data_IF_047881885744
#
_entry.id   IF_047881885744
#
_cell.length_a   1.000
_cell.length_b   1.000
_cell.length_c   1.000
_cell.angle_alpha   90.00
_cell.angle_beta   90.00
_cell.angle_gamma   90.00
#
_symmetry.space_group_name_H-M   'P 1'
#
loop_
_entity.id
_entity.type
_entity.pdbx_description
1 polymer ?
#
# COMPACT_ATOMS: atom_id res chain seq x y z
N UNK A 1 5.61 2.04 -0.15
CA UNK A 1 4.06 2.17 0.56
C UNK A 1 3.81 3.95 0.08
N UNK A 2 2.78 3.92 -0.46
CA UNK A 2 1.93 5.76 -0.49
C UNK A 2 1.82 5.96 1.26
N UNK A 3 2.06 7.57 1.00
CA UNK A 3 1.21 8.33 1.89
C UNK A 3 -0.14 8.26 2.40
N UNK A 4 -0.65 8.36 3.80
CA UNK A 4 -1.85 8.38 4.19
C UNK A 4 -3.04 9.32 3.49
N UNK A 5 -2.54 10.78 2.63
CA UNK A 5 -2.95 11.66 1.91
C UNK A 5 -3.22 11.04 0.64
N UNK A 6 -2.71 10.69 0.17
CA UNK A 6 -2.81 9.75 -1.43
C UNK A 6 -3.68 8.76 -1.37
N UNK A 7 -3.33 8.05 -0.25
CA UNK A 7 -4.42 6.63 0.26
C UNK A 7 -5.84 6.96 0.32
N UNK A 8 -6.04 8.14 0.85
CA UNK A 8 -7.12 8.62 1.39
C UNK A 8 -7.80 9.39 0.12
N UNK A 9 -6.93 10.36 -1.08
CA UNK A 9 -7.70 10.50 -2.41
C UNK A 9 -7.79 9.29 -3.39
N UNK A 10 -6.54 8.25 -3.34
CA UNK A 10 -7.85 6.95 -3.89
C UNK A 10 -8.64 6.07 -3.48
N UNK A 11 -8.93 6.15 -2.06
CA UNK A 11 -9.96 5.68 -1.83
C UNK A 11 -11.34 6.25 -2.16
N UNK A 12 -11.68 8.39 -2.08
CA UNK A 12 -12.53 9.01 -2.04
C UNK A 12 -12.76 8.94 -3.85
N UNK A 13 -11.51 8.56 -4.94
CA UNK A 13 -11.95 8.31 -6.47
C UNK A 13 -12.97 7.12 -6.23
N UNK A 14 -12.88 6.39 -5.43
CA UNK A 14 -13.86 4.62 -5.63
C UNK A 14 -12.53 3.69 -5.58
N UNK A 15 -10.97 3.80 -5.36
CA UNK A 15 -10.26 2.91 -5.63
C UNK A 15 -11.31 1.83 -4.35
N UNK A 16 -11.13 0.52 -5.10
CA UNK A 16 -12.25 -0.58 -3.60
C UNK A 16 -10.63 -1.53 -3.48
N UNK A 17 -10.58 -2.19 -2.73
CA UNK A 17 -9.65 -2.87 -2.21
C UNK A 17 -10.09 -4.44 -1.64
N UNK A 18 -9.54 -5.36 -2.05
CA UNK A 18 -9.52 -6.73 -1.18
C UNK A 18 -7.96 -7.08 -0.78
N UNK A 19 -8.77 -7.24 0.65
CA UNK A 19 -7.53 -7.80 1.48
C UNK A 19 -6.75 -8.81 0.97
N UNK A 20 -5.49 -8.89 1.17
CA UNK A 20 -4.59 -9.95 1.21
C UNK A 20 -3.09 -9.95 1.89
N UNK A 21 -2.33 -10.97 2.12
CA UNK A 21 -1.55 -11.01 3.05
C UNK A 21 -0.35 -10.02 2.29
N UNK A 22 0.10 -9.51 3.60
CA UNK A 22 1.57 -8.37 3.37
C UNK A 22 0.70 -6.96 2.80
N UNK A 23 -0.63 -6.88 3.18
CA UNK A 23 -0.93 -5.60 2.72
C UNK A 23 -0.97 -4.67 3.94
N UNK A 24 -0.51 -3.46 3.48
CA UNK A 24 -0.55 -2.59 4.71
C UNK A 24 -1.87 -1.69 4.60
N UNK A 25 -1.95 -1.31 5.93
CA UNK A 25 -3.58 -0.27 5.99
C UNK A 25 -3.36 0.79 7.96
N UNK A 26 -3.90 1.73 7.54
CA UNK A 26 -4.15 2.50 9.27
C UNK A 26 -5.96 2.06 9.37
N UNK A 27 -5.57 2.21 10.24
CA UNK A 27 -6.88 2.69 11.19
C UNK A 27 -7.40 3.55 11.36
N UNK A 28 -8.73 4.46 10.86
CA UNK A 28 -9.19 5.77 10.94
C UNK A 28 -9.94 5.26 12.39
N UNK A 29 -9.24 5.29 12.83
CA UNK A 29 -9.52 5.96 14.57
C UNK A 29 -8.94 6.18 15.72
N UNK A 30 -8.76 7.46 16.19
CA UNK A 30 -8.72 8.03 17.14
C UNK A 30 -7.40 7.52 18.04
N UNK A 31 -7.27 6.40 18.72
CA UNK A 31 -6.74 5.63 18.86
C UNK A 31 -5.33 5.12 18.23
N UNK A 32 -5.21 4.96 17.10
CA UNK A 32 -4.69 4.25 16.08
C UNK A 32 -3.88 5.19 14.77
N UNK A 33 -4.08 6.48 15.12
CA UNK A 33 -3.43 7.88 14.30
C UNK A 33 -2.08 7.35 14.19
N UNK A 34 -1.14 7.31 12.57
CA UNK A 34 -0.01 6.92 12.66
C UNK A 34 -0.18 5.71 12.46
N UNK A 35 -0.09 4.55 13.18
CA UNK A 35 0.28 3.19 13.14
C UNK A 35 -0.18 2.69 11.85
N UNK A 36 0.70 1.74 11.24
CA UNK A 36 0.63 1.23 9.92
C UNK A 36 0.38 -0.40 10.16
N UNK A 37 -0.76 -1.19 10.18
CA UNK A 37 -0.85 -2.59 10.53
C UNK A 37 -0.36 -3.51 9.24
N UNK A 38 0.06 -4.28 9.33
CA UNK A 38 0.18 -5.47 7.79
C UNK A 38 -0.71 -7.12 7.91
N UNK A 39 -1.82 -7.24 6.90
CA UNK A 39 -1.69 -8.30 7.38
C UNK A 39 -0.90 -9.36 6.72
N UNK A 40 -1.41 -10.69 7.57
CA UNK A 40 -0.18 -11.60 7.90
C UNK A 40 -1.06 -12.99 7.95
N UNK A 41 -0.82 -13.78 6.83
CA UNK A 41 -1.29 -15.22 7.40
C UNK A 41 -0.55 -16.23 8.33
N UNK A 42 -1.07 -15.47 9.86
CA UNK A 42 -0.95 -16.35 10.48
C UNK A 42 0.26 -17.29 10.97
N UNK A 43 1.37 -17.24 11.76
CA UNK A 43 2.45 -17.93 12.49
C UNK A 43 2.41 -18.87 12.95
N UNK A 44 2.85 -20.02 12.86
CA UNK A 44 2.88 -21.12 14.26
C UNK A 44 4.06 -21.66 14.24
N UNK A 45 4.21 -21.64 15.79
CA UNK A 45 5.50 -21.56 16.21
C UNK A 45 5.39 -23.26 17.03
N UNK A 46 6.78 -23.51 17.09
CA UNK A 46 6.50 -24.57 17.99
C UNK A 46 7.13 -24.78 19.42
N UNK A 47 6.80 -24.84 20.32
CA UNK A 47 6.94 -24.70 21.58
C UNK A 47 7.00 -26.27 22.50
N UNK A 48 8.43 -26.39 22.79
CA UNK A 48 9.13 -27.63 23.29
C UNK A 48 9.10 -27.57 24.93
N UNK A 49 8.16 -28.45 25.49
CA UNK A 49 8.14 -29.17 26.95
C UNK A 49 8.93 -30.12 27.20
N UNK A 50 9.17 -30.40 28.46
CA UNK A 50 9.40 -32.17 28.64
C UNK A 50 8.60 -32.89 28.58
N UNK A 51 7.09 -32.77 28.68
CA UNK A 51 6.17 -33.41 28.33
C UNK A 51 6.00 -33.58 26.94
N UNK A 52 5.91 -32.54 25.86
CA UNK A 52 5.85 -32.70 24.16
C UNK A 52 5.99 -31.24 23.71
N UNK A 53 5.80 -30.99 22.17
CA UNK A 53 5.43 -30.12 21.89
C UNK A 53 4.36 -29.77 21.22
N UNK A 54 4.19 -28.32 21.42
CA UNK A 54 2.87 -27.79 21.79
C UNK A 54 3.02 -26.84 20.69
N UNK A 55 2.17 -26.97 19.31
CA UNK A 55 2.63 -25.91 18.34
C UNK A 55 1.65 -24.38 18.79
N UNK A 56 2.26 -23.32 19.10
CA UNK A 56 1.65 -21.93 19.55
C UNK A 56 1.14 -21.39 17.77
N UNK A 57 -0.12 -20.86 17.79
CA UNK A 57 -0.42 -19.84 17.01
C UNK A 57 -0.49 -18.69 17.57
N UNK A 58 0.54 -18.08 16.88
CA UNK A 58 0.84 -16.25 17.23
C UNK A 58 -0.19 -15.36 16.22
N UNK A 59 -1.24 -15.22 16.62
CA UNK A 59 -1.71 -14.45 16.18
C UNK A 59 -1.72 -12.62 16.40
N UNK A 60 -1.03 -13.01 18.00
CA UNK A 60 -0.56 -11.20 19.05
C UNK A 60 -0.58 -12.20 20.37
N UNK A 61 0.87 -11.43 20.86
CA UNK A 61 1.20 -11.24 21.86
C UNK A 61 1.06 -10.10 22.42
N UNK A 62 0.01 -9.57 23.29
CA UNK A 62 -0.28 -8.18 23.78
C UNK A 62 -1.22 -7.10 22.88
N UNK A 63 -2.76 -7.11 23.25
CA UNK A 63 -3.54 -6.18 22.68
C UNK A 63 -3.84 -6.61 21.47
N UNK A 64 -4.71 -8.43 21.26
CA UNK A 64 -5.77 -8.36 19.96
C UNK A 64 -6.69 -7.48 20.18
N UNK A 65 -6.60 -6.85 18.95
CA UNK A 65 -8.00 -6.15 18.42
C UNK A 65 -8.56 -7.17 17.63
N UNK A 66 -9.97 -7.26 18.45
CA UNK A 66 -10.51 -8.64 18.50
C UNK A 66 -11.53 -8.49 16.64
N UNK A 67 -11.46 -7.44 16.10
CA UNK A 67 -11.77 -6.66 15.36
C UNK A 67 -11.96 -5.66 14.52
N UNK A 68 -11.63 -5.32 13.05
CA UNK A 68 -11.55 -4.26 12.65
C UNK A 68 -12.40 -4.26 11.14
N UNK A 69 -13.56 -3.42 11.36
CA UNK A 69 -14.21 -2.89 9.72
C UNK A 69 -13.28 -2.89 8.55
N UNK A 70 -13.55 -3.37 7.85
CA UNK A 70 -13.21 -3.07 6.14
C UNK A 70 -13.27 -1.30 5.83
N UNK A 71 -14.25 -1.14 6.41
CA UNK A 71 -14.92 0.64 6.09
C UNK A 71 -13.99 1.83 7.29
N UNK A 72 -13.10 0.68 8.00
CA UNK A 72 -12.53 1.66 8.93
C UNK A 72 -11.01 1.11 8.47
N UNK A 73 -10.95 0.67 7.15
CA UNK A 73 -9.21 0.65 7.43
C UNK A 73 -8.90 1.31 5.69
N UNK A 74 -7.90 1.99 6.06
CA UNK A 74 -7.17 2.59 4.85
C UNK A 74 -6.06 2.14 4.34
N UNK A 75 -6.19 1.56 3.11
CA UNK A 75 -5.15 0.80 2.93
C UNK A 75 -4.21 1.53 1.96
N UNK A 76 -2.61 1.22 2.87
CA UNK A 76 -1.69 1.92 2.04
C UNK A 76 -0.74 0.93 0.66
N UNK A 77 -1.42 0.72 -0.12
CA UNK A 77 -0.73 0.49 -1.29
C UNK A 77 0.86 0.17 -1.29
N UNK A 78 1.62 -0.82 -1.66
CA UNK A 78 3.19 -0.99 -2.30
C UNK A 78 3.13 -0.65 -3.26
N UNK A 79 4.57 -0.21 -4.05
CA UNK A 79 4.39 -0.37 -5.08
C UNK A 79 4.46 -1.27 -6.66
N UNK A 80 4.59 -2.54 -5.95
CA UNK A 80 3.94 -3.71 -6.57
C UNK A 80 2.68 -3.85 -7.33
N UNK A 81 1.70 -3.40 -5.73
CA UNK A 81 0.32 -3.45 -6.10
C UNK A 81 0.28 -2.42 -6.94
N UNK A 82 0.21 -1.16 -6.69
CA UNK A 82 -0.11 0.07 -7.40
C UNK A 82 0.50 -0.31 -9.04
N UNK A 83 1.55 -0.90 -9.73
CA UNK A 83 2.13 -1.38 -10.33
C UNK A 83 1.10 -2.06 -11.16
N UNK A 84 0.72 -3.02 -10.33
CA UNK A 84 -0.68 -4.13 -10.84
C UNK A 84 -1.62 -3.61 -11.28
N UNK A 85 -2.20 -2.70 -10.37
CA UNK A 85 -3.56 -2.21 -10.33
C UNK A 85 -3.28 -0.71 -11.57
N UNK A 86 -2.59 -0.49 -12.13
CA UNK A 86 -2.33 0.12 -13.54
C UNK A 86 -2.35 -0.39 -14.73
N UNK A 87 -1.94 -1.98 -14.39
CA UNK A 87 -2.06 -2.53 -15.93
C UNK A 87 -1.56 -2.21 -16.94
N UNK A 88 -2.15 -2.18 -18.09
CA UNK A 88 -2.16 -1.78 -19.26
C UNK A 88 -1.63 -0.62 -19.53
N UNK A 89 -2.15 0.51 -18.83
CA UNK A 89 -2.25 1.82 -18.68
C UNK A 89 -0.53 2.45 -18.37
N UNK A 90 0.24 1.40 -17.76
CA UNK A 90 1.64 1.38 -17.44
C UNK A 90 2.64 0.98 -18.52
N UNK A 91 3.62 2.32 -18.80
CA UNK A 91 4.17 2.78 -19.73
C UNK A 91 5.83 2.39 -19.15
N UNK A 92 6.33 3.21 -18.18
CA UNK A 92 7.75 3.26 -18.04
C UNK A 92 7.53 3.67 -16.44
N UNK A 93 8.87 3.02 -15.98
CA UNK A 93 9.77 3.72 -14.31
C UNK A 93 11.17 4.03 -14.66
N UNK A 94 11.31 5.15 -14.67
CA UNK A 94 12.37 5.96 -14.60
C UNK A 94 12.74 6.54 -13.46
N UNK A 95 14.06 6.12 -13.01
CA UNK A 95 14.68 6.72 -11.65
C UNK A 95 16.43 7.58 -12.44
N UNK A 96 15.76 8.66 -11.79
CA UNK A 96 16.70 10.09 -13.00
C UNK A 96 17.45 10.91 -11.37
N UNK A 97 18.43 11.44 -11.53
CA UNK A 97 19.14 12.21 -10.61
C UNK A 97 18.61 13.63 -10.66
N UNK A 98 18.27 14.39 -10.09
CA UNK A 98 17.91 16.05 -9.99
C UNK A 98 18.89 17.18 -9.11
N UNK A 99 18.78 18.18 -9.84
CA UNK A 99 19.83 19.05 -9.39
C UNK A 99 21.24 19.60 -9.28
N UNK A 100 21.44 20.30 -8.46
CA UNK A 100 23.30 20.14 -8.04
C UNK A 100 23.57 18.98 -6.95
N UNK A 101 22.85 18.50 -6.14
CA UNK A 101 23.50 17.46 -5.12
C UNK A 101 22.71 16.23 -5.08
N UNK A 102 22.21 16.02 -7.02
CA UNK A 102 21.88 14.94 -7.21
C UNK A 102 20.69 14.20 -6.36
N UNK A 103 19.60 14.74 -5.99
CA UNK A 103 18.71 14.10 -5.35
C UNK A 103 17.80 13.18 -6.34
N UNK A 104 17.48 12.06 -6.12
CA UNK A 104 16.85 10.48 -6.73
C UNK A 104 15.24 11.12 -6.38
N UNK A 105 14.84 11.22 -8.07
CA UNK A 105 13.54 10.97 -8.14
C UNK A 105 13.03 10.04 -8.98
N UNK A 106 12.12 9.32 -8.87
CA UNK A 106 11.69 8.68 -10.05
C UNK A 106 10.27 8.74 -10.82
N UNK A 107 10.19 8.51 -11.46
CA UNK A 107 9.21 9.28 -12.82
C UNK A 107 8.64 7.93 -13.63
N UNK A 108 7.08 7.73 -13.14
CA UNK A 108 6.16 7.17 -13.57
C UNK A 108 5.58 7.48 -14.76
N UNK A 109 5.47 6.85 -15.86
CA UNK A 109 4.85 7.15 -16.91
C UNK A 109 3.73 6.39 -17.07
N UNK A 110 2.27 6.63 -17.46
CA UNK A 110 0.78 6.23 -17.66
C UNK A 110 0.50 6.36 -19.00
N UNK A 111 -0.22 5.95 -19.83
CA UNK A 111 -1.11 6.26 -20.78
C UNK A 111 -2.51 6.25 -20.39
N UNK A 112 -3.25 7.59 -20.33
CA UNK A 112 -4.62 8.16 -19.69
C UNK A 112 -5.00 8.77 -20.90
N UNK A 113 -6.58 8.46 -21.14
CA UNK A 113 -6.98 8.89 -22.50
C UNK A 113 -6.29 9.07 -23.22
N UNK A 114 -5.28 7.66 -23.87
CA UNK A 114 -4.95 7.54 -24.82
C UNK A 114 -3.46 8.43 -24.80
N UNK A 115 -3.34 9.68 -23.98
CA UNK A 115 -2.23 10.30 -23.86
C UNK A 115 -0.70 9.77 -22.89
N UNK A 116 0.34 9.98 -23.01
CA UNK A 116 1.11 9.75 -21.89
C UNK A 116 1.88 10.76 -20.83
N UNK A 117 1.02 10.45 -19.93
CA UNK A 117 1.45 11.33 -18.53
C UNK A 117 2.40 10.71 -17.57
N UNK A 118 3.02 12.02 -17.04
CA UNK A 118 3.88 11.57 -16.06
C UNK A 118 3.97 12.24 -14.99
N UNK A 119 4.16 11.22 -13.66
CA UNK A 119 3.96 11.82 -12.64
C UNK A 119 5.63 11.54 -11.26
N UNK A 120 6.07 12.14 -10.73
CA UNK A 120 6.81 12.65 -10.53
C UNK A 120 7.10 12.67 -8.71
N UNK A 121 7.94 11.74 -7.86
CA UNK A 121 8.48 11.50 -6.58
C UNK A 121 9.22 11.26 -6.11
N UNK A 122 10.41 11.64 -4.94
CA UNK A 122 11.44 10.81 -4.27
C UNK A 122 10.56 9.08 -4.06
N UNK A 123 9.48 9.21 -3.86
CA UNK A 123 9.41 7.75 -3.46
C UNK A 123 8.56 7.06 -5.18
N UNK A 124 9.38 5.77 -5.51
CA UNK A 124 8.06 5.73 -6.41
C UNK A 124 6.65 5.11 -6.17
N UNK A 125 6.23 4.52 -5.19
CA UNK A 125 5.00 4.24 -4.53
C UNK A 125 3.94 5.25 -4.70
N UNK A 126 4.53 6.84 -4.25
CA UNK A 126 4.02 7.82 -4.21
C UNK A 126 3.65 8.46 -5.90
N UNK A 127 4.59 8.33 -6.82
CA UNK A 127 4.52 8.51 -8.51
C UNK A 127 3.30 7.08 -8.95
N UNK A 128 3.14 6.02 -8.44
CA UNK A 128 2.66 5.03 -9.22
C UNK A 128 0.84 5.39 -8.75
N UNK A 129 1.35 5.80 -6.99
CA UNK A 129 -0.42 6.31 -6.63
C UNK A 129 -1.07 7.13 -7.15
N UNK A 130 -0.05 8.39 -7.66
CA UNK A 130 -0.50 9.91 -8.15
C UNK A 130 -1.06 9.12 -9.92
N UNK A 131 -0.13 8.35 -10.38
CA UNK A 131 -0.56 7.82 -12.05
C UNK A 131 -1.95 7.07 -11.49
N UNK A 132 -2.09 6.50 -10.98
CA UNK A 132 -3.31 5.70 -10.56
C UNK A 132 -4.81 6.17 -10.17
N UNK A 133 -4.68 7.24 -9.06
CA UNK A 133 -5.60 8.29 -8.97
C UNK A 133 -5.96 8.80 -10.15
N UNK A 134 -5.08 9.67 -10.99
CA UNK A 134 -5.29 10.31 -12.61
C UNK A 134 -6.16 9.19 -13.07
N UNK A 135 -5.55 7.69 -13.08
CA UNK A 135 -6.97 6.67 -14.41
C UNK A 135 -7.85 6.47 -13.86
N UNK A 136 -8.07 6.31 -12.36
CA UNK A 136 -9.61 6.08 -11.92
C UNK A 136 -10.28 7.57 -12.28
N UNK A 137 -10.02 9.07 -11.51
CA UNK A 137 -10.44 9.77 -12.17
C UNK A 137 -11.17 10.32 -13.57
N UNK A 138 -9.97 9.89 -14.63
CA UNK A 138 -10.60 9.66 -15.92
C UNK A 138 -11.44 8.81 -16.50
N UNK A 139 -11.95 7.90 -15.84
CA UNK A 139 -13.30 6.76 -16.62
C UNK A 139 -14.21 7.08 -15.55
N UNK A 140 -14.48 7.80 -14.29
CA UNK A 140 -15.41 8.16 -13.50
C UNK A 140 -16.31 9.70 -14.13
#
# INVERSE_FOLDING_TARGET
MISTALASRLRTAGLTWAPSSGDAFQIAREDFEGDVFTVSDMTIEPHHYPSGTILGFNGTTEWALDSVSLDDALWLPREDQLRELLRGAFVSLARVQEGLRGRTVYRVTARIDGEERTYSSDHAAEAYGEALLELIESVS
#
